data_IF_160945218443
#
_entry.id   IF_160945218443
#
_cell.length_a   1.000
_cell.length_b   1.000
_cell.length_c   1.000
_cell.angle_alpha   90.00
_cell.angle_beta   90.00
_cell.angle_gamma   90.00
#
_symmetry.space_group_name_H-M   'P 1'
#
loop_
_entity.id
_entity.type
_entity.pdbx_description
1 polymer ?
#
# COMPACT_ATOMS: atom_id res chain seq x y z
N UNK A 1 9.56 1.88 6.95
CA UNK A 1 8.88 3.22 6.85
C UNK A 1 7.70 4.08 6.42
N UNK A 2 7.99 3.09 5.40
CA UNK A 2 6.54 3.46 4.22
C UNK A 2 5.33 2.78 4.82
N UNK A 3 4.08 3.98 4.55
CA UNK A 3 2.58 3.00 5.88
C UNK A 3 2.29 2.44 3.65
N UNK A 4 1.92 3.59 3.05
CA UNK A 4 1.25 3.70 1.98
C UNK A 4 1.75 4.33 0.76
N UNK A 5 1.53 4.01 -0.24
CA UNK A 5 1.88 5.00 -1.60
C UNK A 5 0.82 5.44 -2.44
N UNK A 6 0.79 6.63 -3.08
CA UNK A 6 -0.29 6.79 -3.94
C UNK A 6 -0.11 8.11 -5.02
N UNK A 7 -0.47 7.77 -6.08
CA UNK A 7 -0.10 8.89 -7.22
C UNK A 7 -1.60 9.81 -7.38
N UNK A 8 -1.67 11.42 -7.44
CA UNK A 8 -2.64 11.68 -7.18
C UNK A 8 -1.65 13.44 -8.29
N UNK A 9 -2.30 13.56 -8.97
CA UNK A 9 -1.75 15.02 -9.77
C UNK A 9 -0.66 15.33 -10.03
N UNK A 10 -0.36 14.08 -10.54
CA UNK A 10 0.68 13.25 -11.21
C UNK A 10 2.58 13.37 -10.05
N UNK A 11 1.89 13.76 -9.15
CA UNK A 11 2.73 13.81 -8.12
C UNK A 11 2.70 12.32 -7.26
N UNK A 12 3.63 11.59 -6.57
CA UNK A 12 4.05 10.93 -5.75
C UNK A 12 3.70 11.00 -4.34
N UNK A 13 2.78 10.22 -3.77
CA UNK A 13 2.46 10.91 -2.17
C UNK A 13 3.35 9.88 -1.61
N UNK A 14 4.43 9.10 -0.55
CA UNK A 14 4.91 8.75 -0.17
C UNK A 14 4.43 8.85 1.60
N UNK A 15 3.42 7.99 2.23
CA UNK A 15 2.94 8.02 3.82
C UNK A 15 3.73 7.34 4.25
N UNK A 16 4.49 7.93 5.23
CA UNK A 16 5.49 7.40 6.53
C UNK A 16 5.20 7.83 7.81
N UNK A 17 6.07 7.02 8.22
CA UNK A 17 5.37 7.19 10.09
C UNK A 17 5.90 8.53 10.57
N UNK A 18 6.06 9.23 9.77
CA UNK A 18 7.18 10.37 10.39
C UNK A 18 6.38 11.59 9.06
N UNK A 19 5.55 11.29 8.19
CA UNK A 19 5.11 12.52 7.69
C UNK A 19 4.35 11.97 5.97
N UNK A 20 4.23 12.69 5.76
CA UNK A 20 4.09 12.38 4.30
C UNK A 20 5.36 13.48 3.33
N UNK A 21 5.63 12.48 2.38
CA UNK A 21 6.76 13.20 1.22
C UNK A 21 6.04 13.31 0.31
N UNK A 22 6.12 14.59 -0.86
CA UNK A 22 5.72 14.37 -2.46
C UNK A 22 6.63 14.51 -3.37
N UNK A 23 6.44 14.20 -4.20
CA UNK A 23 7.94 14.04 -5.13
C UNK A 23 6.98 13.92 -6.57
N UNK A 24 7.51 14.50 -7.42
CA UNK A 24 7.35 14.94 -9.07
C UNK A 24 7.68 13.07 -9.69
N UNK A 25 8.48 12.40 -8.96
CA UNK A 25 8.86 11.12 -9.11
C UNK A 25 8.17 10.51 -9.75
N UNK A 26 8.22 9.73 -10.88
CA UNK A 26 6.81 8.83 -11.79
C UNK A 26 6.65 7.91 -11.00
N UNK A 27 5.97 7.29 -11.06
CA UNK A 27 5.59 5.64 -10.38
C UNK A 27 6.26 4.64 -10.98
N UNK A 28 6.17 4.99 -11.99
CA UNK A 28 7.49 3.88 -12.73
C UNK A 28 8.88 3.59 -12.53
N UNK A 29 9.40 4.63 -11.80
CA UNK A 29 10.72 4.81 -11.26
C UNK A 29 10.97 4.01 -10.27
N UNK A 30 9.82 4.08 -9.27
CA UNK A 30 9.86 2.95 -8.13
C UNK A 30 9.02 1.50 -8.32
N UNK A 31 8.10 1.48 -9.38
CA UNK A 31 7.41 0.48 -9.71
C UNK A 31 7.66 -0.86 -8.94
N UNK A 32 8.76 -0.72 -10.77
CA UNK A 32 9.97 -2.37 -10.20
C UNK A 32 10.03 -2.96 -8.75
N UNK A 33 10.65 -2.03 -8.13
CA UNK A 33 11.02 -2.15 -6.59
C UNK A 33 9.85 -2.40 -5.40
N UNK A 34 8.83 -1.94 -5.74
CA UNK A 34 7.47 -2.36 -4.84
C UNK A 34 7.11 -3.06 -5.54
N UNK A 35 7.13 -3.73 -6.76
CA UNK A 35 6.82 -5.20 -7.35
C UNK A 35 7.44 -6.21 -6.64
N UNK A 36 8.89 -6.21 -6.52
CA UNK A 36 9.79 -7.23 -5.89
C UNK A 36 9.39 -7.21 -4.21
N UNK A 37 9.07 -6.05 -3.68
CA UNK A 37 8.72 -6.37 -2.39
C UNK A 37 7.72 -7.23 -2.09
N UNK A 38 7.94 -8.27 -1.13
CA UNK A 38 7.05 -9.10 -0.74
C UNK A 38 5.66 -8.54 0.09
N UNK A 39 6.53 -7.68 1.04
CA UNK A 39 5.19 -6.73 1.84
C UNK A 39 4.51 -5.69 0.92
N UNK A 40 4.94 -4.75 -0.08
CA UNK A 40 4.19 -4.31 -0.60
C UNK A 40 2.70 -4.87 -1.88
N UNK A 41 1.97 -4.62 -2.04
CA UNK A 41 0.79 -4.24 -3.16
C UNK A 41 -0.17 -3.15 -3.64
N UNK A 42 0.01 -3.16 -4.78
CA UNK A 42 -0.96 -2.66 -5.51
C UNK A 42 -2.67 -3.10 -5.23
N UNK A 43 -3.32 -1.96 -5.10
CA UNK A 43 -4.31 -2.29 -4.48
C UNK A 43 -5.43 -1.57 -5.40
N UNK A 44 -5.50 -0.52 -5.92
CA UNK A 44 -6.18 0.21 -7.05
C UNK A 44 -4.82 0.58 -7.86
N UNK A 45 -5.38 1.09 -8.85
CA UNK A 45 -4.28 2.31 -9.71
C UNK A 45 -3.66 2.97 -9.08
N UNK A 46 -2.69 2.87 -8.96
CA UNK A 46 -1.69 3.89 -8.57
C UNK A 46 -2.13 3.83 -6.79
N UNK A 47 -2.39 3.10 -6.11
CA UNK A 47 -2.58 2.64 -4.31
C UNK A 47 -1.15 1.93 -4.07
N UNK A 48 -0.44 1.34 -3.31
CA UNK A 48 0.23 0.84 -2.40
C UNK A 48 0.38 0.48 -1.35
N UNK A 49 -0.32 -0.97 -0.67
CA UNK A 49 0.25 -0.47 0.77
C UNK A 49 1.28 -1.48 1.22
N UNK A 50 1.55 -0.97 2.53
CA UNK A 50 2.42 -1.90 2.99
C UNK A 50 1.58 -2.99 4.02
N UNK A 51 2.32 -4.26 4.01
CA UNK A 51 1.36 -5.00 4.82
C UNK A 51 1.80 -4.99 6.28
N UNK A 52 2.91 -4.41 7.04
CA UNK A 52 3.22 -4.43 7.88
C UNK A 52 2.21 -3.25 8.73
N UNK A 53 1.76 -2.06 7.76
CA UNK A 53 0.57 -1.60 8.62
C UNK A 53 -0.61 -1.81 8.19
N UNK A 54 -1.10 -2.62 7.91
CA UNK A 54 -2.82 -3.08 7.96
C UNK A 54 -3.40 -3.55 9.36
N UNK A 55 -3.97 -3.46 9.29
CA UNK A 55 -5.03 -3.37 10.38
C UNK A 55 -6.27 -4.25 10.53
N UNK A 56 -7.07 -3.96 9.40
CA UNK A 56 -7.63 -4.74 8.87
C UNK A 56 -8.40 -4.62 7.59
N UNK A 57 -9.08 -5.15 7.16
CA UNK A 57 -9.06 -5.44 5.08
C UNK A 57 -10.48 -5.91 5.44
N UNK A 58 -11.42 -5.45 4.41
CA UNK A 58 -12.11 -5.70 3.55
C UNK A 58 -12.22 -6.03 1.83
N UNK A 59 -12.69 -6.52 1.14
CA UNK A 59 -13.31 -6.19 -0.49
C UNK A 59 -13.71 -4.68 -0.52
N UNK A 60 -13.90 -3.85 0.41
CA UNK A 60 -14.21 -2.62 -0.22
C UNK A 60 -13.03 -1.18 0.50
N UNK A 61 -12.59 -2.21 1.79
CA UNK A 61 -11.66 -0.98 2.68
C UNK A 61 -10.40 -1.82 2.93
N UNK A 62 -9.50 -1.03 2.88
CA UNK A 62 -8.53 -1.71 3.60
C UNK A 62 -7.29 -0.56 4.77
N UNK A 63 -7.50 -0.91 5.88
CA UNK A 63 -7.14 0.57 7.11
C UNK A 63 -5.80 -0.15 7.75
N UNK A 64 -4.99 1.11 7.07
CA UNK A 64 -3.50 1.02 7.83
C UNK A 64 -3.73 1.97 8.90
N UNK A 65 -2.86 1.80 10.10
CA UNK A 65 -2.25 2.40 11.01
C UNK A 65 -1.02 2.47 11.75
N UNK A 66 -0.47 3.79 11.67
CA UNK A 66 0.95 4.49 11.76
C UNK A 66 0.86 5.42 13.34
N UNK A 67 1.19 5.00 14.34
CA UNK A 67 1.11 6.10 15.60
C UNK A 67 -0.57 6.21 16.07
N UNK A 68 -0.76 7.51 15.60
CA UNK A 68 -1.93 7.79 16.30
C UNK A 68 -3.18 7.81 14.72
N UNK A 69 -1.96 7.79 13.77
CA UNK A 69 -2.80 8.05 12.36
C UNK A 69 -3.73 6.78 11.94
N UNK A 70 -4.82 6.73 11.15
CA UNK A 70 -5.40 5.73 10.42
C UNK A 70 -5.79 6.09 9.05
N UNK A 71 -5.28 5.46 8.29
CA UNK A 71 -5.58 5.31 6.62
C UNK A 71 -6.50 4.52 6.14
N UNK A 72 -7.37 5.33 5.24
CA UNK A 72 -8.08 4.50 4.74
C UNK A 72 -8.49 4.27 3.19
N UNK A 73 -7.97 3.35 2.47
CA UNK A 73 -7.41 2.83 1.35
C UNK A 73 -8.99 1.99 0.57
N UNK A 74 -9.39 2.62 -0.63
CA UNK A 74 -10.34 1.74 -1.33
C UNK A 74 -9.60 0.82 -2.23
N UNK A 75 -9.64 -0.76 -1.85
CA UNK A 75 -9.20 -1.43 -3.52
C UNK A 75 -9.81 -1.30 -4.44
N UNK A 76 -9.58 -1.75 -5.63
CA UNK A 76 -10.58 -1.93 -6.89
C UNK A 76 -11.06 -3.48 -6.27
N UNK A 77 -11.99 -4.02 -7.28
CA UNK A 77 -12.57 -4.88 -6.97
C UNK A 77 -11.35 -5.83 -7.65
N UNK A 78 -10.94 -5.61 -9.26
CA UNK A 78 -9.64 -6.03 -9.85
C UNK A 78 -8.94 -6.45 -8.87
N UNK A 79 -7.97 -5.27 -8.30
CA UNK A 79 -6.88 -5.91 -7.19
C UNK A 79 -6.77 -6.46 -6.20
N UNK A 80 -8.61 -6.29 -5.45
CA UNK A 80 -8.53 -7.05 -4.08
C UNK A 80 -8.38 -8.71 -4.24
N UNK A 81 -8.41 -9.48 -4.50
CA UNK A 81 -8.31 -10.86 -5.24
C UNK A 81 -6.41 -11.19 -4.50
N UNK A 82 -5.99 -10.62 -5.65
CA UNK A 82 -4.51 -10.61 -5.92
C UNK A 82 -3.90 -10.55 -4.97
N UNK A 83 -4.14 -8.82 -4.32
CA UNK A 83 -4.17 -8.63 -3.07
C UNK A 83 -4.02 -9.48 -1.32
N UNK A 84 -5.64 -9.84 -1.36
CA UNK A 84 -6.06 -10.75 -0.37
C UNK A 84 -5.12 -12.17 -0.54
N UNK A 85 -4.92 -12.50 -1.42
CA UNK A 85 -4.25 -13.95 -1.80
C UNK A 85 -2.28 -13.50 -1.43
N UNK A 86 -2.01 -12.27 -1.80
CA UNK A 86 -0.86 -11.65 -1.27
C UNK A 86 -0.14 -12.00 -0.06
N UNK A 87 -1.38 -11.12 0.42
CA UNK A 87 -1.20 -10.90 1.83
C UNK A 87 -1.35 -11.91 2.85
N UNK A 88 -2.36 -13.13 2.86
CA UNK A 88 -2.56 -14.22 3.21
C UNK A 88 -1.51 -15.02 3.26
N UNK A 89 -0.73 -15.10 2.02
CA UNK A 89 0.47 -16.06 1.81
C UNK A 89 1.35 -15.17 2.56
N UNK A 90 1.92 -14.06 2.60
CA UNK A 90 2.75 -12.84 3.21
C UNK A 90 2.40 -13.15 5.13
N UNK A 91 1.39 -13.16 5.45
CA UNK A 91 1.01 -13.26 6.76
C UNK A 91 1.22 -14.77 7.24
N UNK A 92 1.47 -15.97 6.34
CA UNK A 92 1.80 -17.40 6.86
C UNK A 92 3.10 -17.85 7.22
N UNK A 93 4.26 -16.60 5.91
CA UNK A 93 5.55 -17.21 6.10
C UNK A 93 5.80 -16.48 7.08
N UNK A 94 5.19 -15.35 7.56
CA UNK A 94 5.89 -14.83 8.91
C UNK A 94 5.44 -15.46 10.48
N UNK A 95 4.70 -16.05 10.26
CA UNK A 95 4.34 -17.12 11.56
C UNK A 95 5.24 -17.92 11.49
#
# INVERSE_FOLDING_TARGET
NIVYIYMENKNLHVITRHGELVTSDRLKSIDSQLKEADYFCEVSRGYYVNFYYIISYSDNLIVSKSQNNKYEIYPSRRKYKAFEDKFNNWMAEIK
#
